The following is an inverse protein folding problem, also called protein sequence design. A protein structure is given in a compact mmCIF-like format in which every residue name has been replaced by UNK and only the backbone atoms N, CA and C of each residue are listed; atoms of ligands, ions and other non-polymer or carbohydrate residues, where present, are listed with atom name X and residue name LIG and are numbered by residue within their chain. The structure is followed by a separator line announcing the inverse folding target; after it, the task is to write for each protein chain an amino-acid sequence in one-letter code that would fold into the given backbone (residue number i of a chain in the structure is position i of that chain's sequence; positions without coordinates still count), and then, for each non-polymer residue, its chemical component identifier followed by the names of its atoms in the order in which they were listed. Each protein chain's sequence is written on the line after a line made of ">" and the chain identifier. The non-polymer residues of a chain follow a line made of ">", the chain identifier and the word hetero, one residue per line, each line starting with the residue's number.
data_IF_596160696432
#
_entry.id   IF_596160696432
#
_cell.length_a   1.000
_cell.length_b   1.000
_cell.length_c   1.000
_cell.angle_alpha   90.00
_cell.angle_beta   90.00
_cell.angle_gamma   90.00
#
_symmetry.space_group_name_H-M   'P 1'
#
loop_
_entity.id
_entity.type
_entity.pdbx_description
1 polymer ?
#
# COMPACT_ATOMS: atom_id res chain seq x y z
N UNK A 1 -9.41 -65.45 -20.29
CA UNK A 1 -9.40 -64.65 -20.90
C UNK A 1 -11.17 -63.76 -20.57
N UNK A 2 -11.28 -62.86 -20.34
CA UNK A 2 -10.31 -61.73 -20.34
C UNK A 2 -12.35 -60.47 -19.44
N UNK A 3 -11.87 -60.24 -18.60
CA UNK A 3 -12.54 -59.12 -17.18
C UNK A 3 -11.95 -58.04 -18.09
N UNK A 4 -12.58 -56.61 -18.56
CA UNK A 4 -12.78 -55.88 -18.89
C UNK A 4 -14.01 -54.85 -19.32
N UNK A 5 -14.54 -54.65 -18.38
CA UNK A 5 -15.86 -53.33 -18.68
C UNK A 5 -15.82 -52.42 -16.70
N UNK A 6 -14.58 -52.12 -16.41
CA UNK A 6 -14.63 -50.54 -15.64
C UNK A 6 -14.00 -49.45 -15.87
N UNK A 7 -14.67 -48.32 -15.29
CA UNK A 7 -14.15 -46.93 -15.45
C UNK A 7 -14.32 -46.05 -16.85
N UNK A 8 -15.40 -45.67 -17.14
CA UNK A 8 -15.36 -44.61 -18.40
C UNK A 8 -16.20 -43.52 -17.61
N UNK A 9 -15.82 -43.22 -16.62
CA UNK A 9 -17.31 -41.74 -15.85
C UNK A 9 -16.84 -41.01 -14.80
N UNK A 10 -14.95 -40.95 -14.44
CA UNK A 10 -14.49 -40.15 -13.69
C UNK A 10 -13.38 -38.90 -14.08
N UNK A 11 -13.48 -39.23 -15.20
CA UNK A 11 -12.67 -38.09 -16.12
C UNK A 11 -12.89 -36.54 -16.08
N UNK A 12 -14.16 -36.42 -15.76
CA UNK A 12 -14.33 -35.24 -15.71
C UNK A 12 -14.44 -34.30 -14.18
N UNK A 13 -14.34 -35.14 -13.07
CA UNK A 13 -13.79 -34.47 -12.30
C UNK A 13 -12.18 -33.95 -11.65
N UNK A 14 -11.63 -34.82 -12.72
CA UNK A 14 -10.18 -34.34 -12.17
C UNK A 14 -9.34 -33.62 -13.26
N UNK A 15 -10.07 -33.18 -14.22
CA UNK A 15 -10.00 -32.44 -15.05
C UNK A 15 -10.47 -30.48 -14.63
N UNK A 16 -11.20 -30.46 -13.78
CA UNK A 16 -11.89 -29.19 -12.46
C UNK A 16 -10.61 -29.28 -11.58
N UNK A 17 -9.35 -29.77 -11.34
CA UNK A 17 -8.42 -29.91 -10.55
C UNK A 17 -7.09 -29.43 -11.03
N UNK A 18 -6.58 -29.90 -11.96
CA UNK A 18 -5.77 -29.60 -12.80
C UNK A 18 -5.85 -28.32 -13.53
N UNK A 19 -7.01 -27.55 -13.34
CA UNK A 19 -6.84 -26.19 -14.01
C UNK A 19 -6.41 -25.20 -13.28
N UNK A 20 -6.51 -25.25 -11.80
CA UNK A 20 -6.24 -24.53 -10.43
C UNK A 20 -5.09 -23.74 -10.86
N UNK A 21 -4.41 -24.20 -11.96
CA UNK A 21 -2.75 -23.80 -11.90
C UNK A 21 -2.22 -22.54 -12.47
N UNK A 22 -3.49 -21.74 -12.86
CA UNK A 22 -3.50 -19.80 -12.86
C UNK A 22 -4.67 -19.60 -12.99
N UNK A 23 -4.99 -19.16 -11.51
CA UNK A 23 -6.19 -17.93 -11.54
C UNK A 23 -6.06 -16.72 -11.61
N UNK A 24 -6.53 -15.42 -12.03
CA UNK A 24 -6.09 -14.01 -11.71
C UNK A 24 -6.36 -13.81 -10.84
N UNK A 25 -5.34 -12.99 -10.56
CA UNK A 25 -5.31 -12.19 -9.14
C UNK A 25 -6.44 -11.66 -8.67
N UNK A 26 -7.19 -11.93 -7.09
CA UNK A 26 -8.06 -11.03 -7.24
C UNK A 26 -9.83 -11.75 -7.57
N UNK A 27 -9.37 -12.95 -7.93
CA UNK A 27 -10.49 -14.05 -8.06
C UNK A 27 -11.44 -14.15 -7.17
N UNK A 28 -12.49 -13.87 -6.30
CA UNK A 28 -13.72 -14.00 -5.36
C UNK A 28 -14.56 -15.15 -5.93
N UNK A 29 -13.91 -16.18 -5.76
CA UNK A 29 -14.66 -17.11 -6.28
C UNK A 29 -15.44 -18.38 -5.17
N UNK A 30 -14.73 -18.06 -3.77
CA UNK A 30 -15.59 -19.19 -2.45
C UNK A 30 -16.88 -19.11 -2.53
N UNK A 31 -17.39 -17.91 -1.95
CA UNK A 31 -18.22 -17.13 -1.65
C UNK A 31 -19.33 -17.81 -3.14
N UNK A 32 -19.50 -17.88 -4.14
CA UNK A 32 -20.00 -18.38 -5.53
C UNK A 32 -20.33 -19.73 -5.49
N UNK A 33 -19.18 -20.52 -4.79
CA UNK A 33 -19.21 -22.05 -5.00
C UNK A 33 -19.47 -22.29 -3.68
N UNK A 34 -19.72 -21.88 -2.87
CA UNK A 34 -20.54 -21.83 -1.68
C UNK A 34 -22.49 -22.03 -1.79
N UNK A 35 -22.19 -20.85 -2.25
CA UNK A 35 -23.86 -20.58 -2.78
C UNK A 35 -24.31 -21.51 -3.60
N UNK A 36 -23.46 -22.39 -4.87
CA UNK A 36 -23.79 -23.39 -5.83
C UNK A 36 -24.18 -24.71 -4.97
N UNK A 37 -23.07 -24.97 -3.86
CA UNK A 37 -23.20 -26.59 -3.22
C UNK A 37 -24.17 -26.11 -2.44
N UNK A 38 -24.33 -25.34 -1.72
CA UNK A 38 -25.85 -24.90 -1.06
C UNK A 38 -26.89 -25.43 -1.84
N UNK A 39 -27.12 -25.13 -3.27
CA UNK A 39 -28.37 -25.00 -3.82
C UNK A 39 -28.46 -26.35 -4.57
N UNK A 40 -27.28 -27.08 -4.92
CA UNK A 40 -27.19 -28.47 -4.89
C UNK A 40 -27.44 -29.12 -4.26
N UNK A 41 -27.24 -29.06 -2.92
CA UNK A 41 -27.26 -30.14 -1.79
C UNK A 41 -29.26 -30.12 -1.44
N UNK A 42 -29.40 -28.84 -1.51
CA UNK A 42 -31.04 -28.76 -1.57
C UNK A 42 -31.79 -29.32 -2.42
N UNK A 43 -31.39 -28.82 -4.05
CA UNK A 43 -32.34 -29.60 -4.63
C UNK A 43 -32.18 -30.94 -4.92
N UNK A 44 -31.25 -31.33 -4.32
CA UNK A 44 -30.88 -33.35 -4.01
C UNK A 44 -31.57 -33.84 -3.01
N UNK A 45 -31.54 -33.33 -2.01
CA UNK A 45 -32.80 -33.62 -0.61
C UNK A 45 -33.95 -33.72 -0.87
N UNK A 46 -34.52 -32.19 -2.01
CA UNK A 46 -36.15 -32.81 -2.30
C UNK A 46 -36.41 -33.36 -3.71
N UNK A 47 -35.23 -33.97 -4.25
CA UNK A 47 -35.28 -34.27 -5.56
C UNK A 47 -36.70 -36.06 -5.17
N UNK A 48 -36.32 -36.84 -3.99
CA UNK A 48 -37.08 -37.98 -3.69
C UNK A 48 -38.62 -37.86 -3.28
N UNK A 49 -38.98 -36.52 -2.76
CA UNK A 49 -40.10 -36.00 -2.76
C UNK A 49 -41.02 -35.42 -3.90
N UNK A 50 -40.16 -34.91 -4.65
CA UNK A 50 -40.48 -34.48 -6.39
C UNK A 50 -41.03 -35.69 -7.17
N UNK A 51 -40.38 -37.06 -6.94
CA UNK A 51 -40.68 -38.26 -7.60
C UNK A 51 -42.10 -38.71 -7.27
N UNK A 52 -42.69 -38.32 -8.24
CA UNK A 52 -44.48 -38.87 -7.81
C UNK A 52 -44.46 -40.61 -7.69
N UNK A 53 -43.68 -41.32 -8.10
CA UNK A 53 -43.85 -42.83 -7.99
C UNK A 53 -43.47 -43.15 -6.30
N UNK A 54 -42.42 -42.47 -5.87
CA UNK A 54 -42.18 -42.79 -4.63
C UNK A 54 -42.85 -42.13 -3.47
N UNK A 55 -43.84 -40.98 -3.90
CA UNK A 55 -44.70 -40.13 -3.04
C UNK A 55 -45.95 -40.93 -3.64
N UNK A 56 -46.47 -41.43 -4.43
CA UNK A 56 -47.51 -42.15 -4.26
C UNK A 56 -47.50 -43.98 -4.00
N UNK A 57 -46.43 -44.77 -3.95
CA UNK A 57 -45.87 -45.75 -3.48
C UNK A 57 -46.08 -45.88 -1.72
N UNK A 58 -45.73 -44.60 -1.14
CA UNK A 58 -46.28 -44.05 0.01
C UNK A 58 -47.70 -44.44 1.10
N UNK A 59 -48.19 -43.75 -0.20
CA UNK A 59 -50.05 -43.60 -0.32
C UNK A 59 -50.65 -44.82 -1.20
N UNK A 60 -50.54 -45.66 -1.47
CA UNK A 60 -51.38 -46.44 -2.22
C UNK A 60 -53.10 -46.33 -2.66
N UNK A 61 -53.31 -46.23 -1.21
CA UNK A 61 -54.87 -46.65 -1.15
C UNK A 61 -55.79 -45.21 -1.24
N UNK A 62 -55.01 -43.86 -1.20
CA UNK A 62 -55.26 -42.68 -1.06
C UNK A 62 -55.15 -42.36 -2.62
N UNK A 63 -53.94 -42.60 -3.16
CA UNK A 63 -53.31 -42.22 -4.74
C UNK A 63 -54.86 -43.32 -5.56
N UNK A 64 -55.03 -44.31 -5.10
CA UNK A 64 -56.10 -45.38 -6.02
C UNK A 64 -57.51 -44.27 -6.26
N UNK A 65 -57.65 -43.43 -5.89
CA UNK A 65 -58.91 -42.21 -5.88
C UNK A 65 -58.23 -41.06 -6.99
N UNK A 66 -59.00 -40.29 -7.77
CA UNK A 66 -58.79 -39.73 -8.82
C UNK A 66 -58.54 -37.97 -7.83
N UNK A 67 -59.32 -37.93 -6.86
CA UNK A 67 -59.76 -36.82 -5.63
C UNK A 67 -57.94 -36.85 -4.78
N UNK A 68 -57.99 -38.00 -4.44
CA UNK A 68 -56.40 -38.05 -3.48
C UNK A 68 -55.13 -38.02 -4.33
N UNK A 69 -55.22 -38.17 -5.52
CA UNK A 69 -53.90 -38.45 -6.45
C UNK A 69 -53.80 -36.69 -6.52
N UNK A 70 -54.74 -35.92 -7.02
CA UNK A 70 -55.24 -34.75 -7.69
C UNK A 70 -54.67 -33.82 -6.13
N UNK A 71 -55.08 -34.35 -4.66
CA UNK A 71 -54.67 -33.26 -3.49
C UNK A 71 -53.41 -33.91 -3.33
N UNK A 72 -52.63 -34.65 -3.00
CA UNK A 72 -51.50 -35.36 -3.04
C UNK A 72 -50.26 -34.66 -4.22
N UNK A 73 -50.47 -34.84 -5.67
CA UNK A 73 -49.94 -34.03 -6.36
C UNK A 73 -49.72 -32.63 -6.00
N UNK A 74 -50.94 -31.73 -5.51
CA UNK A 74 -50.92 -30.35 -5.35
C UNK A 74 -50.16 -29.93 -4.17
N UNK A 75 -50.39 -30.78 -2.85
CA UNK A 75 -49.84 -30.82 -1.80
C UNK A 75 -47.87 -30.57 -2.01
N UNK A 76 -47.95 -32.03 -2.97
CA UNK A 76 -46.01 -32.06 -3.27
C UNK A 76 -45.66 -30.92 -3.68
N UNK A 77 -46.34 -29.95 -4.55
CA UNK A 77 -45.88 -29.02 -5.11
C UNK A 77 -45.75 -28.28 -4.28
N UNK A 78 -46.69 -27.64 -3.01
CA UNK A 78 -46.69 -26.76 -2.29
C UNK A 78 -45.61 -26.96 -0.86
N UNK A 79 -45.31 -28.23 -0.95
CA UNK A 79 -44.28 -28.50 0.13
C UNK A 79 -43.05 -28.20 -0.67
N UNK A 80 -42.67 -28.98 -1.57
CA UNK A 80 -41.46 -28.45 -2.35
C UNK A 80 -40.92 -27.30 -2.60
N UNK A 81 -42.26 -26.21 -2.85
CA UNK A 81 -42.26 -24.81 -3.11
C UNK A 81 -41.55 -24.10 -1.87
N UNK A 82 -42.55 -24.26 -0.95
CA UNK A 82 -42.14 -23.86 0.28
C UNK A 82 -40.92 -24.18 1.39
N UNK A 83 -40.31 -25.81 0.62
CA UNK A 83 -38.94 -26.05 1.66
C UNK A 83 -38.12 -24.92 0.95
N UNK A 84 -37.98 -25.05 -0.56
CA UNK A 84 -37.06 -24.57 -1.34
C UNK A 84 -36.81 -22.84 -0.77
N UNK A 85 -38.10 -22.66 -0.87
CA UNK A 85 -38.36 -20.75 -1.21
C UNK A 85 -37.81 -20.49 0.63
N UNK A 86 -38.24 -21.36 1.88
CA UNK A 86 -37.82 -21.22 3.44
C UNK A 86 -36.35 -21.17 2.99
N UNK A 87 -35.77 -22.76 3.15
CA UNK A 87 -34.21 -23.40 2.78
C UNK A 87 -33.17 -21.83 2.20
N UNK A 88 -33.76 -21.50 0.86
CA UNK A 88 -33.29 -20.61 0.56
C UNK A 88 -33.14 -19.19 1.48
N UNK A 89 -33.89 -19.16 1.49
CA UNK A 89 -33.89 -17.77 2.85
C UNK A 89 -33.15 -17.97 3.56
N UNK A 90 -33.22 -19.04 4.56
CA UNK A 90 -32.50 -19.00 5.96
C UNK A 90 -31.38 -19.14 5.59
N UNK A 91 -30.51 -19.67 4.70
CA UNK A 91 -29.58 -19.63 4.21
C UNK A 91 -28.65 -18.32 3.93
N UNK A 92 -29.51 -17.41 3.15
CA UNK A 92 -29.32 -15.95 2.96
C UNK A 92 -29.22 -15.33 4.17
N UNK A 93 -30.13 -15.41 5.33
CA UNK A 93 -29.71 -14.84 6.66
C UNK A 93 -28.64 -15.24 7.18
N UNK A 94 -28.44 -16.40 7.47
CA UNK A 94 -26.88 -17.02 8.13
C UNK A 94 -25.93 -16.04 7.36
N UNK A 95 -25.88 -16.30 6.07
CA UNK A 95 -25.06 -15.48 5.21
C UNK A 95 -24.85 -14.14 5.84
N UNK A 96 -25.60 -13.38 6.05
CA UNK A 96 -25.30 -11.91 6.45
C UNK A 96 -25.77 -12.40 7.56
N UNK A 97 -26.19 -12.73 8.84
CA UNK A 97 -25.56 -12.83 9.88
C UNK A 97 -24.15 -12.94 10.71
N UNK A 98 -23.83 -13.85 9.75
CA UNK A 98 -22.18 -14.39 9.65
C UNK A 98 -20.87 -13.53 8.95
N UNK A 99 -21.66 -12.61 8.16
CA UNK A 99 -20.53 -12.11 7.52
C UNK A 99 -19.68 -12.89 6.00
N UNK A 100 -20.58 -14.19 5.64
CA UNK A 100 -19.32 -15.02 5.15
C UNK A 100 -18.91 -14.49 3.42
N UNK A 101 -20.04 -13.77 3.12
CA UNK A 101 -19.45 -12.99 2.06
C UNK A 101 -18.10 -12.23 2.01
N UNK A 102 -17.82 -11.43 2.74
CA UNK A 102 -16.84 -10.72 3.00
C UNK A 102 -15.93 -11.44 3.31
N UNK A 103 -16.20 -12.72 4.66
CA UNK A 103 -15.03 -13.06 4.82
C UNK A 103 -14.19 -14.24 4.34
N UNK A 104 -15.06 -14.35 3.19
CA UNK A 104 -14.51 -15.64 1.94
C UNK A 104 -14.48 -14.82 1.00
N UNK A 105 -14.57 -13.32 0.43
CA UNK A 105 -13.98 -12.81 0.05
C UNK A 105 -12.53 -12.04 -0.17
N UNK A 106 -12.58 -11.34 1.43
CA UNK A 106 -10.75 -11.96 2.50
C UNK A 106 -9.84 -13.00 1.93
N UNK A 107 -10.40 -14.33 2.31
CA UNK A 107 -9.32 -14.86 2.43
C UNK A 107 -9.11 -14.96 0.84
N UNK A 108 -10.07 -14.77 -0.42
CA UNK A 108 -9.24 -15.19 -1.57
C UNK A 108 -8.18 -14.05 -2.07
N UNK A 109 -8.58 -12.90 -1.41
CA UNK A 109 -7.42 -11.73 -1.54
C UNK A 109 -6.30 -12.17 -0.51
N UNK A 110 -6.29 -12.42 0.81
CA UNK A 110 -5.51 -12.82 1.75
C UNK A 110 -4.69 -14.22 0.51
N UNK A 111 -4.98 -15.21 -0.13
CA UNK A 111 -4.56 -16.38 -0.53
C UNK A 111 -3.72 -15.91 -1.70
N UNK A 112 -4.70 -14.68 -2.45
CA UNK A 112 -3.91 -14.37 -3.82
C UNK A 112 -2.42 -13.42 -3.20
N UNK A 113 -2.29 -12.44 -2.86
CA UNK A 113 -1.14 -11.91 -2.06
C UNK A 113 0.17 -12.82 -1.61
N UNK A 114 -0.68 -13.87 -0.62
CA UNK A 114 0.45 -15.02 0.03
C UNK A 114 0.96 -15.66 -1.36
N UNK A 115 -0.09 -15.91 -2.51
CA UNK A 115 1.06 -16.73 -3.73
C UNK A 115 1.87 -15.62 -4.18
N UNK A 116 1.49 -14.39 -3.81
CA UNK A 116 2.52 -13.25 -4.90
C UNK A 116 3.81 -13.44 -4.29
N UNK A 117 3.57 -13.31 -2.70
CA UNK A 117 4.47 -12.82 -1.85
C UNK A 117 5.63 -13.99 -2.44
N UNK A 118 5.03 -15.32 -1.81
CA UNK A 118 5.48 -16.69 -1.87
C UNK A 118 6.48 -17.05 -3.29
N UNK A 119 6.07 -15.95 -4.40
CA UNK A 119 6.75 -15.78 -5.60
C UNK A 119 7.44 -15.33 -5.89
N UNK A 120 7.60 -14.28 -4.78
CA UNK A 120 8.72 -13.30 -4.95
C UNK A 120 9.79 -13.64 -3.98
N UNK A 121 9.59 -14.59 -3.03
CA UNK A 121 10.69 -14.83 -2.28
C UNK A 121 11.54 -16.25 -2.48
N UNK A 122 12.92 -15.40 -2.92
CA UNK A 122 14.08 -16.95 -2.65
C UNK A 122 13.66 -17.59 -1.79
N UNK A 123 14.38 -18.96 -2.17
CA UNK A 123 14.29 -19.90 -1.30
C UNK A 123 14.74 -20.17 0.45
N UNK A 124 15.80 -19.22 1.08
CA UNK A 124 15.71 -18.98 1.91
C UNK A 124 14.90 -18.46 2.87
N UNK A 125 13.62 -17.63 2.90
CA UNK A 125 12.61 -17.98 3.91
C UNK A 125 11.43 -18.62 3.97
N UNK A 126 11.67 -20.46 3.44
CA UNK A 126 10.67 -21.10 3.48
C UNK A 126 10.63 -21.65 5.09
N UNK A 127 11.34 -21.31 5.98
CA UNK A 127 11.14 -21.31 7.72
C UNK A 127 10.72 -20.51 8.27
N UNK A 128 10.02 -19.83 8.03
CA UNK A 128 9.13 -18.44 8.93
C UNK A 128 8.13 -19.61 9.95
N UNK A 129 8.29 -19.25 11.34
CA UNK A 129 7.51 -19.82 12.08
C UNK A 129 6.03 -19.62 11.94
N UNK A 130 5.05 -19.95 12.07
CA UNK A 130 3.48 -19.77 11.74
C UNK A 130 3.04 -18.59 12.96
N UNK A 131 2.09 -17.96 12.64
CA UNK A 131 1.54 -16.63 13.38
C UNK A 131 1.59 -17.22 14.69
N UNK A 132 0.97 -18.69 14.88
CA UNK A 132 0.74 -19.16 16.23
C UNK A 132 1.97 -19.65 17.28
N UNK A 133 2.97 -19.19 16.36
CA UNK A 133 4.62 -20.12 17.04
C UNK A 133 5.13 -18.89 17.73
N UNK A 134 4.38 -17.73 17.23
CA UNK A 134 4.89 -16.22 17.34
C UNK A 134 4.42 -16.16 19.42
N UNK A 135 5.44 -15.60 19.84
CA UNK A 135 4.86 -14.98 21.00
C UNK A 135 4.28 -13.14 20.92
N UNK A 136 3.70 -13.03 22.44
CA UNK A 136 2.90 -11.60 22.29
C UNK A 136 3.69 -10.51 21.71
N UNK A 137 5.30 -10.56 22.67
CA UNK A 137 6.02 -9.52 22.10
C UNK A 137 6.68 -9.51 20.76
N UNK A 138 6.73 -10.91 19.68
CA UNK A 138 6.83 -10.42 18.48
C UNK A 138 5.96 -9.75 17.62
N UNK A 139 4.68 -10.23 17.70
CA UNK A 139 3.66 -10.13 17.77
C UNK A 139 3.73 -8.46 17.00
N UNK A 140 4.03 -8.03 18.67
CA UNK A 140 3.39 -6.19 19.11
C UNK A 140 4.80 -5.49 17.90
N UNK A 141 6.15 -6.22 18.09
CA UNK A 141 7.37 -5.88 17.25
C UNK A 141 6.70 -5.88 16.13
N UNK A 142 6.15 -6.73 15.49
CA UNK A 142 5.77 -6.95 14.10
C UNK A 142 5.19 -5.81 13.66
N UNK A 143 4.07 -5.71 14.45
CA UNK A 143 2.98 -4.43 14.02
C UNK A 143 3.63 -2.95 14.25
N UNK A 144 4.37 -2.91 15.68
CA UNK A 144 5.02 -1.46 15.91
C UNK A 144 6.29 -1.31 14.63
N UNK A 145 6.60 -1.99 14.13
CA UNK A 145 7.33 -1.91 12.79
C UNK A 145 7.01 -1.13 11.51
N UNK A 146 5.95 -1.50 11.19
CA UNK A 146 5.49 -0.84 10.31
C UNK A 146 5.30 0.79 10.65
N UNK A 147 4.59 0.89 11.69
CA UNK A 147 4.42 2.15 12.18
C UNK A 147 5.75 3.48 12.43
N UNK A 148 6.49 2.42 13.24
CA UNK A 148 8.34 2.69 13.02
C UNK A 148 8.68 3.17 11.96
N UNK A 149 8.79 2.56 10.99
CA UNK A 149 9.21 2.53 9.04
C UNK A 149 8.60 3.87 8.82
N UNK A 150 7.08 3.98 8.70
CA UNK A 150 6.57 5.20 8.13
C UNK A 150 6.88 6.30 8.90
N UNK A 151 7.44 6.40 10.11
CA UNK A 151 7.62 7.53 11.00
C UNK A 151 9.22 7.86 10.67
N UNK A 152 10.24 6.63 10.43
CA UNK A 152 11.32 7.33 10.38
C UNK A 152 11.50 7.63 8.59
N UNK A 153 10.70 7.39 7.77
CA UNK A 153 10.73 7.87 6.60
C UNK A 153 9.90 9.32 6.54
N UNK A 154 8.98 9.64 7.44
CA UNK A 154 8.74 10.70 7.25
C UNK A 154 9.79 11.84 8.49
N UNK A 155 10.78 11.29 9.27
CA UNK A 155 11.63 11.77 9.80
C UNK A 155 12.99 12.09 8.83
N UNK A 156 13.22 11.26 8.11
CA UNK A 156 13.84 11.47 7.09
C UNK A 156 13.80 12.62 6.29
N UNK A 157 12.70 12.53 5.34
CA UNK A 157 12.03 13.77 4.81
C UNK A 157 12.54 14.60 5.34
N UNK A 158 12.23 15.46 6.63
CA UNK A 158 12.06 16.38 7.64
C UNK A 158 13.28 16.88 7.61
N UNK A 159 14.07 15.81 7.80
CA UNK A 159 15.89 16.08 8.35
C UNK A 159 16.28 16.64 6.62
N UNK A 160 15.91 16.08 5.71
CA UNK A 160 16.23 16.60 4.39
C UNK A 160 16.04 17.84 3.68
N UNK A 161 14.87 17.91 4.68
CA UNK A 161 14.25 19.41 4.33
C UNK A 161 15.26 20.53 5.06
N UNK A 162 15.12 20.82 6.23
CA UNK A 162 16.07 21.49 7.08
C UNK A 162 17.28 20.72 6.44
N UNK A 163 17.89 20.47 6.28
CA UNK A 163 19.49 20.87 5.73
C UNK A 163 19.15 20.85 4.83
N UNK A 164 18.52 21.17 3.34
CA UNK A 164 18.57 22.06 2.28
C UNK A 164 17.93 23.22 2.38
N UNK A 165 17.03 23.61 3.88
CA UNK A 165 17.39 24.70 4.23
C UNK A 165 18.31 25.77 4.87
N UNK A 166 18.84 25.00 5.47
CA UNK A 166 20.46 25.18 6.19
C UNK A 166 21.58 25.66 5.02
N UNK A 167 21.94 24.97 3.69
CA UNK A 167 22.77 24.94 3.03
C UNK A 167 22.15 26.33 2.36
N UNK A 168 21.28 26.58 2.07
CA UNK A 168 20.32 27.86 1.07
C UNK A 168 20.94 28.63 1.99
N UNK A 169 20.78 28.77 3.40
CA UNK A 169 20.87 29.80 4.21
C UNK A 169 22.10 30.25 4.39
N UNK A 170 23.04 29.16 4.47
CA UNK A 170 24.54 29.14 4.46
C UNK A 170 25.12 30.08 3.13
N UNK A 171 24.06 29.57 1.90
CA UNK A 171 24.70 30.16 0.66
C UNK A 171 24.44 31.62 0.52
N UNK A 172 23.59 31.93 0.86
CA UNK A 172 22.84 33.25 1.39
C UNK A 172 23.57 34.18 2.10
N UNK A 173 23.87 33.92 2.93
CA UNK A 173 25.38 34.34 3.99
C UNK A 173 26.49 34.46 3.19
N UNK A 174 26.96 33.34 2.30
CA UNK A 174 28.14 33.71 2.24
C UNK A 174 27.98 34.86 1.10
N UNK A 175 27.00 35.22 0.12
CA UNK A 175 26.30 36.18 -0.64
C UNK A 175 26.55 37.23 -0.05
N UNK A 176 25.93 37.42 1.01
CA UNK A 176 25.78 39.01 1.73
C UNK A 176 27.03 39.16 2.31
N UNK A 177 27.50 38.48 2.60
CA UNK A 177 29.08 38.75 3.17
C UNK A 177 30.08 39.01 2.08
N UNK A 178 30.40 38.01 0.96
CA UNK A 178 31.16 38.78 -0.62
C UNK A 178 30.39 40.31 -0.89
N UNK A 179 28.85 40.49 -1.11
CA UNK A 179 28.78 42.11 -1.28
C UNK A 179 29.15 42.85 -0.43
N UNK A 180 29.36 42.81 1.15
CA UNK A 180 29.70 43.56 2.03
C UNK A 180 31.54 43.86 2.16
N UNK A 181 31.86 42.76 1.75
CA UNK A 181 33.27 42.87 1.16
C UNK A 181 34.20 43.46 0.03
N UNK A 182 33.02 43.70 -0.90
CA UNK A 182 32.81 44.69 -1.94
C UNK A 182 32.68 45.89 -2.00
N UNK A 183 31.34 45.99 -1.09
CA UNK A 183 30.97 47.38 -0.62
C UNK A 183 31.99 48.30 0.21
N UNK A 184 32.60 47.45 1.48
CA UNK A 184 33.32 47.97 2.12
C UNK A 184 35.05 48.20 1.37
N UNK A 185 35.25 47.50 0.32
CA UNK A 185 36.69 47.88 -0.63
C UNK A 185 35.96 49.06 -1.54
N UNK A 186 34.94 49.49 -1.77
CA UNK A 186 34.49 50.10 -2.93
C UNK A 186 34.37 51.48 -1.54
N UNK A 187 34.35 51.58 -0.48
CA UNK A 187 34.58 52.80 0.54
C UNK A 187 35.62 53.15 0.63
N UNK A 188 36.38 52.14 0.86
CA UNK A 188 38.03 52.05 0.81
C UNK A 188 38.49 52.72 0.01
N UNK A 189 38.28 52.48 -1.28
CA UNK A 189 38.72 53.13 -2.83
C UNK A 189 38.38 54.70 -2.56
N UNK A 190 36.78 54.64 -2.08
CA UNK A 190 36.30 56.04 -2.23
C UNK A 190 36.88 57.10 -0.74
N UNK A 191 37.37 56.69 -0.12
CA UNK A 191 37.94 57.11 1.10
C UNK A 191 39.52 57.57 0.65
N UNK A 192 39.99 56.47 -0.05
CA UNK A 192 41.78 56.89 -0.65
C UNK A 192 41.69 58.18 -1.57
N UNK A 193 40.51 57.61 -2.20
CA UNK A 193 40.76 59.05 -3.36
C UNK A 193 40.22 60.31 -3.12
N UNK A 194 39.52 60.53 -2.25
CA UNK A 194 39.19 61.51 -1.12
C UNK A 194 40.21 62.11 0.03
N UNK A 195 40.93 61.64 0.51
CA UNK A 195 42.06 62.11 1.64
C UNK A 195 42.95 61.50 1.51
N UNK A 196 43.15 60.81 0.43
CA UNK A 196 45.02 60.02 0.04
C UNK A 196 45.27 60.91 -0.56
N UNK A 197 45.05 61.50 -1.91
CA UNK A 197 45.68 62.18 -3.07
C UNK A 197 46.36 63.48 -2.55
N UNK A 198 45.20 64.26 -1.91
CA UNK A 198 45.52 65.66 -1.71
C UNK A 198 46.44 66.02 -0.36
N UNK A 199 46.60 65.00 0.72
CA UNK A 199 47.60 65.08 1.97
C UNK A 199 48.89 64.42 1.26
N UNK A 200 49.20 63.64 0.62
CA UNK A 200 50.27 63.18 0.56
C UNK A 200 51.27 64.91 -0.30
N UNK A 201 50.58 65.01 -1.32
CA UNK A 201 50.76 66.22 -2.50
C UNK A 201 51.04 67.55 -1.87
N UNK A 202 50.10 67.50 -0.83
CA UNK A 202 50.69 68.85 -0.08
C UNK A 202 51.40 68.86 0.89
N UNK A 203 52.04 67.72 1.71
CA UNK A 203 52.70 67.46 2.51
C UNK A 203 54.23 67.25 1.50
N UNK A 204 54.38 66.71 0.44
CA UNK A 204 55.23 66.70 -0.10
C UNK A 204 55.88 68.16 -0.34
N UNK A 205 54.66 68.79 -0.78
CA UNK A 205 54.70 70.44 -1.40
C UNK A 205 55.52 71.59 -0.41
N UNK A 206 54.85 71.08 0.92
CA UNK A 206 55.31 71.31 2.18
C UNK A 206 56.74 71.58 2.57
N UNK A 207 57.14 69.95 2.69
CA UNK A 207 58.64 69.73 2.92
C UNK A 207 59.38 70.59 1.50
N UNK A 208 59.09 70.18 -0.01
CA UNK A 208 60.26 71.11 -0.55
C UNK A 208 60.03 72.73 -0.41
N UNK A 209 58.70 73.43 -0.39
CA UNK A 209 59.06 74.73 0.23
C UNK A 209 60.07 75.07 1.88
N UNK A 210 59.85 73.63 2.51
CA UNK A 210 60.34 74.43 3.69
C UNK A 210 62.05 74.23 3.25
N UNK A 211 62.19 73.17 2.06
CA UNK A 211 63.24 73.20 2.20
C UNK A 211 64.59 74.39 1.28
N UNK A 212 63.81 74.76 0.34
CA UNK A 212 64.04 76.25 -0.27
C UNK A 212 64.23 77.05 0.45
N UNK A 213 63.47 77.41 1.89
CA UNK A 213 63.12 78.48 2.52
C UNK A 213 64.52 78.30 3.67
N UNK A 214 65.18 77.03 3.84
CA UNK A 214 66.15 76.63 4.59
C UNK A 214 67.68 76.86 3.86
N UNK A 215 67.36 76.65 1.81
CA UNK A 215 68.18 77.15 1.13
C UNK A 215 68.52 78.51 1.50
N UNK A 216 67.79 79.32 1.01
CA UNK A 216 67.60 80.90 0.85
C UNK A 216 68.08 81.51 2.41
N UNK A 217 67.56 81.22 3.65
CA UNK A 217 68.06 81.17 4.92
C UNK A 217 69.88 81.02 5.33
N UNK A 218 70.22 80.15 4.17
CA UNK A 218 71.65 79.56 4.43
C UNK A 218 72.38 80.56 3.29
N UNK A 219 71.96 80.82 1.99
CA UNK A 219 72.81 81.66 1.23
C UNK A 219 72.54 83.28 1.62
N UNK A 220 71.73 83.58 2.17
CA UNK A 220 71.62 84.98 3.02
C UNK A 220 73.02 85.00 3.96
N UNK A 221 73.11 83.83 4.65
CA UNK A 221 74.00 84.34 5.90
C UNK A 221 75.85 84.27 5.10
N UNK A 222 75.93 83.64 3.82
CA UNK A 222 76.92 83.31 2.98
C UNK A 222 77.61 84.71 2.64
N UNK A 223 76.73 85.62 2.48
CA UNK A 223 76.94 86.86 1.48
C UNK A 223 76.70 87.86 3.04
N UNK A 224 77.16 87.94 3.76
CA UNK A 224 77.19 88.85 5.44
C UNK A 224 78.76 88.51 6.32
#
# INVERSE_FOLDING_TARGET
>A
MKYQHHRSKSLTCLHCIERFQRMPEGVRIRYTRLNQVCRKALQQSVTKVQSWDKLASCFPTYTATDAGARNLSTCQKQVVEFWMELSKREFDEIFRERDIENKLNDLDDLISSAKTVQEGLHEKHLDLPCIDELTPQQLMDGNIHDSRTKFLEQLDSRVAKVSSLNDHLEQDLLDIKASLEEEHKELEDILSRNMGHDLKKSEDMLQEGLRDMLIELREHQSLT
#
